data_IF_256988567307
#
_entry.id   IF_256988567307
#
_cell.length_a   1.000
_cell.length_b   1.000
_cell.length_c   1.000
_cell.angle_alpha   90.00
_cell.angle_beta   90.00
_cell.angle_gamma   90.00
#
_symmetry.space_group_name_H-M   'P 1'
#
loop_
_entity.id
_entity.type
_entity.pdbx_description
1 polymer ?
#
# COMPACT_ATOMS: atom_id res chain seq x y z
N UNK A 1 8.79 6.25 8.42
CA UNK A 1 8.58 4.36 8.22
C UNK A 1 8.56 4.81 6.79
N UNK A 2 8.98 3.36 6.20
CA UNK A 2 8.70 3.72 4.86
C UNK A 2 8.67 2.20 4.43
N UNK A 3 8.00 2.51 3.28
CA UNK A 3 7.21 0.70 2.95
C UNK A 3 7.88 0.53 1.48
N UNK A 4 8.00 -0.63 0.86
CA UNK A 4 7.96 -0.40 -0.41
C UNK A 4 6.76 -1.72 -1.18
N UNK A 5 5.93 -1.41 -2.12
CA UNK A 5 4.82 -2.13 -2.54
C UNK A 5 5.71 -3.12 -3.66
N UNK A 6 5.77 -3.74 -4.88
CA UNK A 6 6.42 -4.88 -5.52
C UNK A 6 4.81 -5.52 -5.94
N UNK A 7 4.27 -4.13 -7.68
CA UNK A 7 3.46 -5.10 -8.16
C UNK A 7 4.35 -5.44 -9.74
N UNK A 8 3.14 -6.68 -9.85
CA UNK A 8 3.68 -7.06 -10.98
C UNK A 8 3.65 -6.64 -12.27
N UNK A 9 3.06 -5.52 -12.95
CA UNK A 9 3.01 -4.64 -13.82
C UNK A 9 4.07 -3.79 -13.78
N UNK A 10 5.08 -3.52 -12.95
CA UNK A 10 5.54 -2.70 -12.68
C UNK A 10 7.52 -3.09 -12.26
N UNK A 11 8.26 -2.23 -13.01
CA UNK A 11 9.65 -3.02 -12.76
C UNK A 11 9.75 -2.13 -11.30
N UNK A 12 9.84 -1.32 -11.06
CA UNK A 12 9.99 -0.25 -9.41
C UNK A 12 8.84 -0.72 -8.46
N UNK A 13 9.24 -0.31 -7.50
CA UNK A 13 8.56 -0.73 -6.27
C UNK A 13 7.79 0.80 -6.06
N UNK A 14 6.37 1.00 -5.62
CA UNK A 14 5.85 2.01 -5.35
C UNK A 14 6.46 2.14 -3.61
N UNK A 15 7.05 3.41 -3.82
CA UNK A 15 7.17 3.35 -2.29
C UNK A 15 6.55 4.20 -1.41
N UNK A 16 6.12 4.50 0.12
CA UNK A 16 5.50 5.14 0.64
C UNK A 16 6.01 5.19 1.80
N UNK A 17 5.75 6.48 2.73
CA UNK A 17 6.80 7.20 3.61
C UNK A 17 5.45 7.99 4.28
N UNK A 18 5.24 8.04 5.34
CA UNK A 18 5.23 8.71 6.54
C UNK A 18 5.76 8.06 7.72
N UNK A 19 5.31 9.16 8.86
CA UNK A 19 5.35 9.04 10.53
C UNK A 19 4.73 7.39 11.52
N UNK A 20 3.57 7.10 9.93
CA UNK A 20 3.04 5.67 10.38
C UNK A 20 2.30 4.84 9.12
N UNK A 21 2.47 3.98 9.15
CA UNK A 21 1.61 3.16 7.68
C UNK A 21 1.21 2.19 8.10
N UNK A 22 -0.17 1.93 7.75
CA UNK A 22 -0.75 1.02 7.87
C UNK A 22 -0.98 0.11 6.91
N UNK A 23 -0.94 -1.42 7.08
CA UNK A 23 -1.52 -1.75 5.43
C UNK A 23 -2.63 -3.03 6.06
N UNK A 24 -3.89 -2.66 5.29
CA UNK A 24 -5.36 -3.09 5.48
C UNK A 24 -5.62 -4.43 4.56
N UNK A 25 -6.30 -5.32 4.80
CA UNK A 25 -7.39 -5.86 3.75
C UNK A 25 -8.75 -5.18 3.75
N UNK A 26 -9.09 -4.95 2.49
CA UNK A 26 -9.64 -4.88 2.31
C UNK A 26 -10.95 -5.40 0.78
N UNK A 27 -11.66 -5.40 0.85
CA UNK A 27 -12.69 -6.73 0.04
C UNK A 27 -14.54 -5.40 -0.89
N UNK A 28 -14.45 -5.30 -1.54
CA UNK A 28 -15.75 -4.31 -2.84
C UNK A 28 -15.77 -5.54 -3.69
N UNK A 29 -17.25 -5.80 -3.90
CA UNK A 29 -17.47 -6.40 -5.49
C UNK A 29 -16.86 -7.56 -5.19
N UNK A 30 -16.42 -8.13 -4.39
CA UNK A 30 -15.50 -9.57 -4.56
C UNK A 30 -14.64 -9.27 -4.99
N UNK A 31 -13.47 -8.38 -5.15
CA UNK A 31 -12.27 -8.36 -5.41
C UNK A 31 -11.59 -7.89 -3.97
N UNK A 32 -10.03 -8.12 -3.66
CA UNK A 32 -9.62 -7.81 -2.79
C UNK A 32 -8.79 -7.09 -3.20
N UNK A 33 -8.18 -5.50 -1.84
CA UNK A 33 -7.48 -4.83 -1.96
C UNK A 33 -6.63 -4.57 -1.18
N UNK A 34 -5.13 -3.97 -0.87
CA UNK A 34 -4.32 -3.72 0.10
C UNK A 34 -5.06 -2.20 0.03
N UNK A 35 -5.27 -1.93 1.43
CA UNK A 35 -5.59 -0.47 1.32
C UNK A 35 -3.99 0.13 2.50
N UNK A 36 -3.23 1.09 1.52
CA UNK A 36 -2.32 1.46 2.41
C UNK A 36 -2.38 3.13 3.06
N UNK A 37 -2.38 3.34 4.00
CA UNK A 37 -2.89 4.26 4.91
C UNK A 37 -1.28 4.92 5.21
N UNK A 38 -0.72 6.40 5.05
CA UNK A 38 0.32 6.42 5.35
C UNK A 38 -0.07 8.24 5.87
N UNK A 39 0.17 7.98 7.13
CA UNK A 39 -0.02 8.99 8.25
C UNK A 39 1.12 10.52 8.24
N UNK A 40 0.95 11.03 8.09
CA UNK A 40 2.34 12.23 8.58
C UNK A 40 1.33 13.85 9.39
N UNK A 41 2.17 14.40 9.73
CA UNK A 41 1.95 15.77 10.87
C UNK A 41 1.02 16.30 10.26
N UNK A 42 -0.24 16.63 10.14
CA UNK A 42 -1.25 17.32 9.62
C UNK A 42 -2.50 16.32 8.55
N UNK A 43 -1.55 15.83 7.60
CA UNK A 43 -2.48 14.84 6.99
C UNK A 43 -2.32 13.34 6.95
N UNK A 44 -3.39 12.75 6.23
CA UNK A 44 -3.05 11.60 5.86
C UNK A 44 -3.46 11.09 4.23
N UNK A 45 -2.67 9.96 3.98
CA UNK A 45 -3.39 9.72 2.62
C UNK A 45 -3.89 8.20 2.51
N UNK A 46 -4.47 7.51 2.02
CA UNK A 46 -5.26 6.52 1.54
C UNK A 46 -4.89 6.24 -0.03
N UNK A 47 -4.62 4.90 -0.71
CA UNK A 47 -4.50 4.59 -2.10
C UNK A 47 -5.30 2.29 -1.34
N UNK A 48 -5.99 2.11 -2.81
CA UNK A 48 -6.60 1.15 -2.67
C UNK A 48 -5.42 0.63 -3.82
N UNK A 49 -5.15 -0.83 -3.61
CA UNK A 49 -4.62 -1.84 -4.67
C UNK A 49 -4.80 -3.02 -4.45
N UNK A 50 -5.67 -3.61 -5.79
CA UNK A 50 -5.74 -4.80 -5.85
C UNK A 50 -4.95 -5.78 -5.68
N UNK A 51 -4.78 -6.71 -4.90
CA UNK A 51 -4.69 -7.66 -4.08
C UNK A 51 -3.40 -8.70 -5.26
N UNK A 52 -4.22 -8.55 -6.20
CA UNK A 52 -3.46 -9.74 -7.14
C UNK A 52 -3.00 -8.82 -7.72
N UNK A 53 -2.69 -7.81 -8.10
CA UNK A 53 -1.36 -6.57 -8.75
C UNK A 53 0.25 -7.23 -7.37
N UNK A 54 -0.10 -7.58 -6.46
CA UNK A 54 0.71 -7.10 -5.22
C UNK A 54 1.99 -8.32 -5.37
N UNK A 55 2.66 -8.40 -6.08
CA UNK A 55 4.15 -9.42 -5.61
C UNK A 55 4.21 -9.93 -4.00
N UNK A 56 5.06 -8.56 -3.56
CA UNK A 56 5.37 -8.39 -1.96
C UNK A 56 5.01 -7.04 -1.88
N UNK A 57 5.13 -7.06 -0.55
CA UNK A 57 5.30 -5.67 0.49
C UNK A 57 6.42 -5.75 1.63
N UNK A 58 7.32 -5.01 1.01
CA UNK A 58 8.71 -4.93 2.02
C UNK A 58 8.35 -3.83 2.76
N UNK A 59 9.05 -3.78 3.97
CA UNK A 59 8.90 -2.71 5.22
C UNK A 59 10.55 -2.48 5.49
N UNK A 60 11.02 -1.25 5.30
CA UNK A 60 12.50 -0.65 5.24
C UNK A 60 12.40 0.34 6.92
#
# INVERSE_FOLDING_TARGET
MEISVYLKSKKDPIKYTGDRIDVLDFEMDNVKYKQIRSFRKGFSKSELIMSDLIIKIKKV
#
